data_IF_110035046880
#
_entry.id   IF_110035046880
#
_cell.length_a   1.000
_cell.length_b   1.000
_cell.length_c   1.000
_cell.angle_alpha   90.00
_cell.angle_beta   90.00
_cell.angle_gamma   90.00
#
_symmetry.space_group_name_H-M   'P 1'
#
loop_
_entity.id
_entity.type
_entity.pdbx_description
1 polymer ?
#
# COMPACT_ATOMS: atom_id res chain seq x y z
N UNK A 1 -12.25 11.27 -1.32
CA UNK A 1 -11.49 11.90 -0.04
C UNK A 1 -9.98 11.66 0.18
N UNK A 2 -9.71 9.99 -0.21
CA UNK A 2 -7.68 9.69 -0.12
C UNK A 2 -7.01 10.50 -0.43
N UNK A 3 -7.01 10.51 -2.18
CA UNK A 3 -6.45 11.45 -3.10
C UNK A 3 -5.86 12.73 -2.88
N UNK A 4 -7.07 13.33 -1.94
CA UNK A 4 -7.39 14.73 -1.92
C UNK A 4 -6.59 15.16 -0.26
N UNK A 5 -6.57 13.88 0.20
CA UNK A 5 -5.41 14.15 1.43
C UNK A 5 -4.11 14.13 1.28
N UNK A 6 -3.95 13.06 0.21
CA UNK A 6 -2.32 12.46 -0.04
C UNK A 6 -1.98 13.99 -0.86
N UNK A 7 -2.71 14.90 -1.70
CA UNK A 7 -2.57 15.90 -2.69
C UNK A 7 -2.16 16.78 -1.40
N UNK A 8 -3.26 17.05 -0.79
CA UNK A 8 -2.80 17.99 0.55
C UNK A 8 -1.50 18.23 1.00
N UNK A 9 -1.28 17.21 1.14
CA UNK A 9 0.21 16.65 2.14
C UNK A 9 1.26 16.56 0.88
N UNK A 10 1.33 16.85 -0.16
CA UNK A 10 2.17 17.23 -1.69
C UNK A 10 2.25 18.26 -1.51
N UNK A 11 1.33 19.38 -1.27
CA UNK A 11 1.13 20.61 -1.42
C UNK A 11 1.68 21.16 -0.44
N UNK A 12 1.78 20.84 0.90
CA UNK A 12 2.53 20.90 2.38
C UNK A 12 4.03 20.82 1.63
N UNK A 13 4.11 19.96 1.55
CA UNK A 13 5.48 19.55 1.10
C UNK A 13 6.54 20.50 -0.02
N UNK A 14 5.64 20.37 -0.75
CA UNK A 14 6.21 22.08 -1.91
C UNK A 14 5.76 23.13 -1.30
N UNK A 15 4.94 23.50 -0.67
CA UNK A 15 4.80 24.70 -0.25
C UNK A 15 6.34 25.06 1.14
N UNK A 16 6.67 24.03 1.76
CA UNK A 16 7.05 24.30 3.07
C UNK A 16 8.71 23.94 2.62
N UNK A 17 8.60 23.32 1.67
CA UNK A 17 10.32 23.56 0.71
C UNK A 17 10.15 24.71 0.14
N UNK A 18 9.87 25.80 -0.07
CA UNK A 18 9.73 26.72 -1.13
C UNK A 18 9.80 28.14 -0.03
N UNK A 19 9.26 27.58 0.73
CA UNK A 19 9.01 28.98 2.63
C UNK A 19 10.27 29.04 2.97
N UNK A 20 10.98 27.53 2.92
CA UNK A 20 11.75 27.74 3.96
C UNK A 20 13.13 27.27 3.45
N UNK A 21 13.99 28.31 2.41
CA UNK A 21 15.19 28.21 1.89
C UNK A 21 16.28 27.34 2.41
N UNK A 22 17.13 26.65 1.80
CA UNK A 22 18.10 25.84 2.08
C UNK A 22 18.57 25.27 3.49
N UNK A 23 19.00 25.35 4.69
CA UNK A 23 18.77 24.93 5.79
C UNK A 23 17.54 24.95 7.27
N UNK A 24 16.75 25.79 6.83
CA UNK A 24 15.70 25.74 7.16
C UNK A 24 14.66 24.60 6.75
N UNK A 25 15.03 23.58 5.46
CA UNK A 25 14.08 23.28 4.99
C UNK A 25 14.95 21.85 5.39
N UNK A 26 15.67 21.43 5.19
CA UNK A 26 16.87 20.46 5.37
C UNK A 26 18.19 20.48 5.99
N UNK A 27 17.97 20.34 7.19
CA UNK A 27 20.17 20.46 7.54
C UNK A 27 20.65 19.56 6.79
N UNK A 28 21.89 20.12 6.91
CA UNK A 28 22.88 19.41 6.43
C UNK A 28 22.94 17.78 7.26
N UNK A 29 22.96 17.06 6.30
CA UNK A 29 23.09 15.23 7.24
C UNK A 29 21.95 14.28 7.17
N UNK A 30 20.50 15.65 7.61
CA UNK A 30 19.61 15.35 7.93
C UNK A 30 18.65 14.14 6.51
N UNK A 31 18.62 12.97 6.52
CA UNK A 31 18.17 12.18 5.40
C UNK A 31 18.05 11.01 5.86
N UNK A 32 16.29 10.71 5.40
CA UNK A 32 16.26 9.32 5.58
C UNK A 32 16.89 8.19 4.88
N UNK A 33 17.05 7.23 5.37
CA UNK A 33 17.49 6.03 4.59
C UNK A 33 16.87 5.27 3.64
N UNK A 34 17.69 5.67 2.48
CA UNK A 34 17.13 5.56 0.85
C UNK A 34 16.64 4.18 1.13
N UNK A 35 17.38 3.03 1.41
CA UNK A 35 16.96 1.51 1.21
C UNK A 35 15.92 1.26 1.82
N UNK A 36 15.50 2.10 2.47
CA UNK A 36 14.11 1.69 3.62
C UNK A 36 13.30 2.07 2.95
N UNK A 37 13.12 3.39 2.11
CA UNK A 37 12.15 3.87 0.94
C UNK A 37 11.78 3.09 -0.01
N UNK A 38 13.39 2.54 -0.87
CA UNK A 38 13.19 1.72 -1.64
C UNK A 38 12.69 -0.01 -1.40
N UNK A 39 12.78 -0.74 0.00
CA UNK A 39 12.13 -2.16 0.20
C UNK A 39 10.95 -1.67 0.03
N UNK A 40 10.31 -0.77 1.14
CA UNK A 40 8.81 -0.10 1.61
C UNK A 40 8.07 -0.32 0.02
N UNK A 41 8.49 0.37 -0.86
CA UNK A 41 8.12 0.86 -2.29
C UNK A 41 7.61 -0.60 -3.11
N UNK A 42 9.08 -1.08 -3.48
CA UNK A 42 8.98 -2.81 -4.01
C UNK A 42 8.65 -3.59 -3.04
N UNK A 43 8.01 -3.87 -1.97
CA UNK A 43 7.25 -4.47 -1.84
C UNK A 43 5.59 -4.50 -1.81
N UNK A 44 5.29 -3.15 -1.79
CA UNK A 44 4.02 -2.63 -2.10
C UNK A 44 3.96 -2.79 -3.36
N UNK A 45 4.68 -2.48 -4.48
CA UNK A 45 4.35 -2.67 -5.93
C UNK A 45 4.18 -4.08 -6.11
N UNK A 46 5.29 -5.04 -5.63
CA UNK A 46 4.79 -6.42 -5.91
C UNK A 46 3.82 -6.68 -5.14
N UNK A 47 3.27 -6.69 -3.92
CA UNK A 47 1.87 -6.54 -3.60
C UNK A 47 1.13 -6.30 -4.82
N UNK A 48 0.90 -5.34 -5.07
CA UNK A 48 0.02 -4.98 -6.23
C UNK A 48 0.29 -5.24 -7.28
N UNK A 49 1.12 -6.07 -8.06
CA UNK A 49 1.59 -6.55 -9.09
C UNK A 49 0.49 -7.93 -8.93
N UNK A 50 0.63 -8.88 -7.48
CA UNK A 50 0.22 -9.97 -7.29
C UNK A 50 -1.32 -9.93 -6.99
N UNK A 51 -1.70 -8.65 -6.90
CA UNK A 51 -3.13 -8.68 -6.42
C UNK A 51 -4.16 -8.44 -7.82
N UNK A 52 -3.20 -7.62 -8.55
CA UNK A 52 -3.59 -7.70 -10.28
C UNK A 52 -3.81 -8.97 -10.67
N UNK A 53 -2.69 -9.98 -10.58
CA UNK A 53 -2.62 -11.23 -10.96
C UNK A 53 -3.77 -12.21 -10.67
N UNK A 54 -3.70 -12.20 -9.76
CA UNK A 54 -5.00 -13.07 -9.04
C UNK A 54 -5.99 -12.72 -8.95
N UNK A 55 -6.60 -11.64 -9.20
CA UNK A 55 -7.73 -11.15 -9.84
C UNK A 55 -7.77 -11.33 -10.93
N UNK A 56 -6.88 -11.30 -12.01
CA UNK A 56 -6.94 -11.70 -13.47
C UNK A 56 -7.43 -13.45 -13.93
N UNK A 57 -7.06 -13.97 -12.77
CA UNK A 57 -7.04 -15.44 -12.32
C UNK A 57 -8.12 -15.94 -12.29
N UNK A 58 -8.77 -15.06 -10.91
CA UNK A 58 -10.42 -14.77 -10.58
C UNK A 58 -11.10 -14.76 -11.29
N UNK A 59 -11.07 -13.87 -11.90
CA UNK A 59 -12.31 -13.88 -13.15
C UNK A 59 -11.95 -14.76 -14.50
N UNK A 60 -10.98 -15.79 -14.19
CA UNK A 60 -10.64 -16.04 -15.30
C UNK A 60 -11.56 -17.63 -14.40
N UNK A 61 -11.73 -17.46 -13.47
CA UNK A 61 -12.37 -18.70 -12.83
C UNK A 61 -10.87 -19.69 -12.00
N UNK A 62 -10.05 -19.16 -12.22
CA UNK A 62 -9.19 -20.00 -11.28
C UNK A 62 -8.96 -19.19 -9.77
N UNK A 63 -9.60 -19.79 -9.21
CA UNK A 63 -10.00 -19.01 -7.72
C UNK A 63 -8.39 -19.49 -6.59
N UNK A 64 -7.28 -20.71 -7.46
CA UNK A 64 -6.71 -21.09 -6.53
C UNK A 64 -5.57 -20.28 -6.42
N UNK A 65 -5.18 -19.85 -7.56
CA UNK A 65 -3.85 -18.91 -8.38
C UNK A 65 -4.17 -17.55 -7.91
N UNK A 66 -5.64 -17.45 -7.17
CA UNK A 66 -5.45 -15.98 -6.61
C UNK A 66 -5.65 -16.07 -4.88
N UNK A 67 -5.90 -17.74 -4.41
CA UNK A 67 -5.22 -17.44 -3.58
C UNK A 67 -3.84 -17.40 -3.22
N UNK A 68 -3.19 -18.05 -3.55
CA UNK A 68 -2.02 -18.32 -3.51
C UNK A 68 -0.72 -17.05 -3.69
N UNK A 69 -1.19 -16.05 -4.98
CA UNK A 69 -1.12 -14.76 -5.19
C UNK A 69 -1.46 -13.88 -4.28
N UNK A 70 -2.38 -13.81 -3.81
CA UNK A 70 -3.01 -13.43 -2.26
C UNK A 70 -1.96 -13.67 -1.08
N UNK A 71 -1.91 -14.62 -1.00
CA UNK A 71 -0.96 -14.48 0.53
C UNK A 71 0.40 -14.35 0.37
N UNK A 72 0.90 -14.91 -0.52
CA UNK A 72 2.46 -13.95 -0.91
C UNK A 72 1.82 -12.33 -1.05
N UNK A 73 0.92 -11.81 -1.53
CA UNK A 73 0.73 -10.72 -1.81
C UNK A 73 0.82 -10.29 0.16
N UNK A 74 -0.10 -10.72 0.85
CA UNK A 74 0.05 -10.49 2.21
C UNK A 74 1.06 -10.47 3.10
N UNK A 75 1.94 -10.92 2.66
CA UNK A 75 3.26 -11.43 3.50
C UNK A 75 4.26 -10.29 2.70
N UNK A 76 3.91 -9.94 1.31
CA UNK A 76 4.73 -8.49 1.13
C UNK A 76 4.48 -7.14 1.79
N UNK A 77 3.09 -7.33 1.89
CA UNK A 77 2.33 -6.45 2.79
C UNK A 77 2.74 -6.05 4.02
N UNK A 78 2.79 -7.42 4.96
CA UNK A 78 3.19 -7.34 6.51
C UNK A 78 4.73 -6.71 6.00
N UNK A 79 5.76 -7.25 5.21
CA UNK A 79 7.05 -7.04 5.30
C UNK A 79 7.15 -5.28 4.85
N UNK A 80 6.06 -4.93 4.13
CA UNK A 80 6.20 -3.36 3.91
C UNK A 80 5.81 -2.85 5.16
N UNK A 81 4.93 -2.95 5.72
CA UNK A 81 4.44 -2.36 7.12
C UNK A 81 5.86 -2.35 8.15
N UNK A 82 6.36 -4.13 8.44
CA UNK A 82 7.19 -3.83 9.19
C UNK A 82 8.89 -3.19 8.50
N UNK A 83 8.78 -3.07 7.43
CA UNK A 83 9.73 -2.02 7.13
C UNK A 83 10.28 -0.66 7.42
N UNK A 84 8.46 0.35 6.75
CA UNK A 84 7.99 1.53 7.63
C UNK A 84 8.57 1.44 8.83
N UNK A 85 7.81 0.56 9.85
CA UNK A 85 8.17 1.07 11.47
C UNK A 85 9.40 1.22 11.81
N UNK A 86 9.90 -0.41 11.15
CA UNK A 86 11.77 0.18 11.86
C UNK A 86 12.28 0.82 11.03
N UNK A 87 12.18 1.73 9.80
CA UNK A 87 12.61 2.72 9.21
C UNK A 87 12.89 4.20 10.37
N UNK A 88 11.83 4.19 11.23
CA UNK A 88 11.34 4.95 12.48
C UNK A 88 12.24 4.67 14.02
N UNK A 89 12.89 3.64 13.36
CA UNK A 89 14.31 3.85 14.41
C UNK A 89 15.37 4.14 13.89
N UNK A 90 15.68 3.86 12.33
CA UNK A 90 16.92 4.51 11.71
C UNK A 90 16.77 5.77 11.37
N UNK A 91 15.49 6.46 11.52
CA UNK A 91 15.64 8.26 10.52
C UNK A 91 16.68 8.86 11.77
N UNK A 92 17.27 10.08 11.63
CA UNK A 92 18.03 10.11 12.52
C UNK A 92 17.36 11.92 13.05
N UNK A 93 16.13 12.19 12.97
CA UNK A 93 15.38 13.51 13.63
C UNK A 93 13.87 12.77 13.92
N UNK A 94 13.72 13.67 14.48
CA UNK A 94 11.92 14.02 14.51
C UNK A 94 11.00 14.56 14.29
N UNK A 95 9.59 14.64 14.57
CA UNK A 95 8.50 15.56 14.26
C UNK A 95 8.89 17.38 15.00
N UNK A 96 9.02 17.90 14.02
CA UNK A 96 9.58 19.29 14.71
C UNK A 96 10.73 19.91 14.04
N UNK A 97 11.85 18.90 14.22
CA UNK A 97 13.08 19.23 14.05
C UNK A 97 13.25 20.13 12.62
N UNK A 98 12.49 20.00 11.68
CA UNK A 98 12.81 21.19 10.02
C UNK A 98 11.34 20.73 9.72
N UNK A 99 11.33 20.95 8.49
CA UNK A 99 9.71 21.18 7.53
C UNK A 99 9.86 20.15 6.66
N UNK A 100 10.81 19.46 6.38
CA UNK A 100 11.13 17.81 5.84
C UNK A 100 11.07 17.00 7.32
N UNK A 101 11.62 16.61 8.08
CA UNK A 101 11.08 15.91 8.85
C UNK A 101 9.43 15.87 9.26
N UNK A 102 9.06 16.95 9.55
CA UNK A 102 7.42 17.21 9.84
C UNK A 102 7.00 16.31 9.10
N UNK A 103 7.12 16.96 7.49
CA UNK A 103 6.51 16.24 6.26
C UNK A 103 6.51 15.00 6.24
N UNK A 104 7.75 14.34 6.14
CA UNK A 104 8.12 13.18 6.25
C UNK A 104 7.30 12.01 7.16
N UNK A 105 7.46 12.41 8.42
CA UNK A 105 6.89 11.50 9.28
C UNK A 105 5.56 11.52 9.49
N UNK A 106 5.02 12.54 8.82
CA UNK A 106 3.21 13.07 8.69
C UNK A 106 3.07 12.20 7.90
N UNK A 107 3.64 12.09 6.45
CA UNK A 107 3.11 11.53 5.46
C UNK A 107 3.54 9.49 5.90
N UNK A 108 4.45 9.37 6.39
CA UNK A 108 4.95 7.61 6.93
C UNK A 108 3.75 7.43 7.61
N UNK A 109 3.51 8.10 8.83
CA UNK A 109 2.17 7.96 9.63
C UNK A 109 0.59 7.13 8.89
N UNK A 110 0.63 8.13 7.53
CA UNK A 110 -0.31 7.94 6.43
C UNK A 110 -0.54 6.97 5.97
N UNK A 111 0.99 6.77 5.49
CA UNK A 111 1.58 5.62 4.63
C UNK A 111 1.53 4.06 5.18
N UNK A 112 1.90 3.77 6.32
CA UNK A 112 1.28 2.72 7.61
C UNK A 112 -0.11 2.39 7.52
N UNK A 113 -1.00 3.61 7.98
CA UNK A 113 -2.31 3.30 8.44
C UNK A 113 -2.99 2.74 7.26
N UNK A 114 -2.46 3.21 5.72
CA UNK A 114 -2.82 2.73 4.12
C UNK A 114 -2.57 1.41 3.88
N UNK A 115 -0.80 1.07 4.05
CA UNK A 115 -0.78 -0.03 4.12
C UNK A 115 -1.34 -1.69 4.90
N UNK A 116 -1.66 -1.02 6.55
CA UNK A 116 -2.19 -2.07 7.44
C UNK A 116 -4.01 -2.49 6.42
N UNK A 117 -4.31 -0.91 6.46
CA UNK A 117 -5.85 -0.96 5.76
C UNK A 117 -5.88 -1.84 4.30
N UNK A 118 -5.03 -1.38 3.31
CA UNK A 118 -5.16 -2.40 2.22
C UNK A 118 -4.62 -4.50 2.43
N UNK A 119 -4.02 -4.30 3.40
CA UNK A 119 -3.54 -5.34 3.92
C UNK A 119 -4.45 -6.22 4.32
N UNK A 120 -5.14 -5.54 5.26
CA UNK A 120 -6.35 -6.35 5.95
C UNK A 120 -7.74 -6.07 5.35
N UNK A 121 -7.99 -5.65 4.00
CA UNK A 121 -8.87 -5.61 3.03
C UNK A 121 -8.49 -7.02 2.09
N UNK A 122 -7.15 -7.07 1.54
CA UNK A 122 -6.15 -8.27 0.73
C UNK A 122 -6.93 -9.74 1.48
N UNK A 123 -6.45 -9.73 2.79
CA UNK A 123 -6.50 -10.84 4.00
C UNK A 123 -8.03 -11.23 4.24
N UNK A 124 -8.70 -10.05 4.26
CA UNK A 124 -10.55 -10.35 4.50
C UNK A 124 -10.92 -11.26 3.14
N UNK A 125 -10.68 -10.42 1.94
CA UNK A 125 -10.94 -10.89 0.88
C UNK A 125 -10.50 -12.56 0.57
N UNK A 126 -9.29 -12.85 1.04
CA UNK A 126 -8.85 -14.04 1.19
C UNK A 126 -9.75 -15.19 1.56
N UNK A 127 -9.87 -14.54 3.01
CA UNK A 127 -10.78 -15.24 3.79
C UNK A 127 -12.46 -15.86 3.35
N UNK A 128 -12.80 -14.99 2.58
CA UNK A 128 -13.81 -14.71 2.01
C UNK A 128 -13.81 -15.94 0.76
N UNK A 129 -12.69 -15.58 -0.10
CA UNK A 129 -12.48 -16.82 -1.18
C UNK A 129 -12.63 -18.24 -0.70
N UNK A 130 -11.80 -18.21 0.24
CA UNK A 130 -11.64 -19.57 1.12
C UNK A 130 -13.11 -20.63 1.71
N UNK A 131 -13.66 -19.47 2.11
CA UNK A 131 -15.19 -19.36 2.45
C UNK A 131 -15.84 -20.22 1.27
N UNK A 132 -15.75 -19.47 0.12
CA UNK A 132 -17.02 -19.37 -0.98
C UNK A 132 -16.25 -21.01 -1.52
N UNK A 133 -14.90 -20.93 -1.68
CA UNK A 133 -14.34 -22.55 -2.22
C UNK A 133 -14.74 -23.85 -1.68
N UNK A 134 -15.27 -23.59 -0.38
CA UNK A 134 -15.52 -25.10 0.61
C UNK A 134 -17.15 -25.20 0.14
N UNK A 135 -17.98 -23.88 0.14
CA UNK A 135 -19.32 -24.68 -0.35
C UNK A 135 -19.36 -24.59 -1.52
N UNK A 136 -18.64 -24.25 -2.54
CA UNK A 136 -18.60 -24.69 -4.07
C UNK A 136 -18.10 -26.00 -4.35
N UNK A 137 -17.37 -26.75 -3.43
CA UNK A 137 -16.99 -28.13 -3.07
C UNK A 137 -17.89 -29.05 -2.94
N UNK A 138 -19.00 -28.47 -1.64
CA UNK A 138 -20.44 -29.43 -1.44
C UNK A 138 -21.32 -29.20 -2.16
N UNK A 139 -21.38 -28.03 -3.59
CA UNK A 139 -22.61 -28.47 -4.27
C UNK A 139 -22.68 -27.59 -5.38
N UNK A 140 -22.88 -27.69 -6.89
CA UNK A 140 -22.96 -27.63 -8.02
C UNK A 140 -22.18 -25.75 -8.34
N UNK A 141 -21.96 -25.91 -10.03
CA UNK A 141 -21.80 -24.68 -10.89
C UNK A 141 -22.58 -24.16 -10.62
N UNK A 142 -23.69 -23.53 -10.21
CA UNK A 142 -24.24 -22.49 -9.97
C UNK A 142 -23.82 -21.22 -8.88
N UNK A 143 -23.13 -21.69 -8.03
CA UNK A 143 -22.52 -20.47 -7.15
C UNK A 143 -21.77 -19.48 -7.63
N UNK A 144 -21.46 -19.81 -9.61
CA UNK A 144 -20.63 -18.84 -10.33
C UNK A 144 -21.56 -17.25 -10.60
N UNK A 145 -22.97 -17.64 -10.67
CA UNK A 145 -23.76 -17.16 -11.32
C UNK A 145 -24.90 -16.12 -9.74
N UNK A 146 -24.11 -16.51 -8.71
CA UNK A 146 -24.88 -15.70 -7.58
C UNK A 146 -24.92 -14.56 -7.41
N UNK A 147 -25.70 -13.86 -6.79
CA UNK A 147 -25.17 -12.35 -6.16
C UNK A 147 -23.98 -11.58 -5.83
N UNK A 148 -23.77 -13.10 -4.82
CA UNK A 148 -22.87 -12.81 -3.88
C UNK A 148 -21.62 -13.25 -4.44
N UNK A 149 -21.16 -13.70 -5.87
CA UNK A 149 -20.48 -14.12 -6.09
C UNK A 149 -19.91 -13.20 -6.99
N UNK A 150 -21.03 -12.04 -7.80
CA UNK A 150 -20.91 -10.95 -8.38
C UNK A 150 -20.31 -10.03 -7.64
N UNK A 151 -20.68 -10.02 -5.88
CA UNK A 151 -20.01 -9.15 -5.40
C UNK A 151 -18.66 -9.32 -5.09
N UNK A 152 -18.62 -10.04 -4.60
CA UNK A 152 -16.90 -10.76 -4.69
C UNK A 152 -16.32 -10.43 -5.41
N UNK A 153 -16.56 -10.29 -6.61
CA UNK A 153 -15.39 -10.00 -8.07
C UNK A 153 -15.32 -8.85 -7.69
N UNK A 154 -16.46 -7.86 -7.67
CA UNK A 154 -16.42 -6.17 -7.87
C UNK A 154 -15.58 -5.86 -6.45
N UNK A 155 -15.72 -7.04 -5.41
CA UNK A 155 -14.64 -6.10 -4.37
C UNK A 155 -13.51 -6.93 -4.76
N UNK A 156 -12.91 -7.66 -5.23
CA UNK A 156 -11.70 -7.99 -5.73
C UNK A 156 -10.88 -7.14 -6.22
N UNK A 157 -11.77 -6.60 -7.20
CA UNK A 157 -11.65 -5.71 -8.62
C UNK A 157 -11.47 -3.81 -7.90
N UNK A 158 -12.30 -3.82 -7.05
CA UNK A 158 -11.98 -2.41 -6.37
C UNK A 158 -10.62 -2.55 -5.87
N UNK A 159 -10.31 -3.72 -4.85
CA UNK A 159 -9.19 -3.86 -3.87
C UNK A 159 -8.06 -3.40 -4.75
N UNK A 160 -7.93 -4.51 -6.12
CA UNK A 160 -6.55 -4.52 -7.02
C UNK A 160 -6.49 -2.93 -7.52
N UNK A 161 -7.62 -2.08 -7.99
CA UNK A 161 -7.31 -0.79 -7.77
C UNK A 161 -6.69 0.02 -6.95
N UNK A 162 -7.17 -0.20 -5.59
CA UNK A 162 -6.43 0.63 -4.21
C UNK A 162 -5.16 -0.33 -4.25
N UNK A 163 -4.94 -1.37 -4.58
CA UNK A 163 -3.11 -2.05 -4.35
C UNK A 163 -2.13 -1.04 -5.65
N UNK A 164 -2.90 -0.73 -6.85
CA UNK A 164 -2.50 -0.24 -7.72
C UNK A 164 -1.86 1.25 -7.03
N UNK A 165 -2.80 1.98 -6.29
CA UNK A 165 -2.87 3.33 -5.96
C UNK A 165 -2.25 3.61 -4.74
N UNK A 166 -2.18 2.64 -4.04
CA UNK A 166 -0.82 2.13 -2.89
C UNK A 166 0.76 2.69 -3.90
N UNK A 167 0.58 1.39 -4.25
CA UNK A 167 2.44 1.34 -5.38
C UNK A 167 2.34 2.62 -6.05
N UNK A 168 1.14 3.37 -6.55
CA UNK A 168 1.47 4.59 -6.93
C UNK A 168 1.96 6.14 -6.10
N UNK A 169 1.45 6.00 -5.01
CA UNK A 169 1.47 6.96 -4.09
C UNK A 169 2.40 6.64 -3.05
N UNK A 170 3.18 5.34 -3.20
CA UNK A 170 4.08 5.31 -2.45
C UNK A 170 5.66 5.18 -3.47
N UNK A 171 5.42 5.23 -4.60
CA UNK A 171 6.20 5.86 -5.83
C UNK A 171 6.71 7.06 -5.75
N UNK A 172 5.60 7.76 -5.43
CA UNK A 172 5.22 9.64 -5.33
C UNK A 172 5.63 10.18 -3.91
N UNK A 173 5.57 8.92 -3.22
CA UNK A 173 6.03 9.53 -1.71
C UNK A 173 7.85 9.04 -1.63
N UNK A 174 8.52 7.85 -2.35
CA UNK A 174 9.91 7.74 -2.83
C UNK A 174 10.66 8.81 -3.85
N UNK A 175 10.11 9.19 -3.96
CA UNK A 175 10.25 10.52 -5.38
C UNK A 175 10.67 11.68 -4.36
N UNK A 176 9.66 12.14 -3.54
CA UNK A 176 9.60 13.38 -3.06
C UNK A 176 10.35 13.35 -1.64
N UNK A 177 10.23 12.20 -1.17
CA UNK A 177 11.29 12.56 0.33
C UNK A 177 12.89 11.81 -0.02
N UNK A 178 13.38 10.86 -1.05
CA UNK A 178 14.44 10.27 -1.10
C UNK A 178 15.21 10.24 -2.50
N UNK A 179 14.16 11.21 -3.47
CA UNK A 179 15.13 11.28 -4.38
C UNK A 179 15.47 12.80 -4.88
N UNK A 180 14.72 13.62 -4.37
CA UNK A 180 14.68 15.38 -4.48
C UNK A 180 14.96 15.62 -2.66
#
# INVERSE_FOLDING_TARGET
MYTFLLASLAFAYFYLRAANNGLLWRPHDITAPTYYGWTIWILSAVTALLVLYGQRRLLAGNGLDFQVAGWVGVACGIGAIAAQIWEFTAVPFYPGSSGYASTFIGWSCINIGTLVGATYWLETSLARALRMRRLTVEGSDELSSTPSARLFRANVSAMAYFWVFVALSGFLFLAMFYMF
#
